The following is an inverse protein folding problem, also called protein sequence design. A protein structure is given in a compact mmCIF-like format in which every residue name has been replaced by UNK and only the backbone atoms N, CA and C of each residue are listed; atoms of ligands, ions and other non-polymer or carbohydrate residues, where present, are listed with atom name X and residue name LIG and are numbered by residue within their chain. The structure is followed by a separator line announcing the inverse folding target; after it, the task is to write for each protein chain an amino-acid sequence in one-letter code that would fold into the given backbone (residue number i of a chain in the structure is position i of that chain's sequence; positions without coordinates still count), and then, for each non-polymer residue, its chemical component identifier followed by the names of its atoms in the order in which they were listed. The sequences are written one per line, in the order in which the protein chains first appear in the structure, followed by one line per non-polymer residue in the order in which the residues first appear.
data_IF_238880009034
#
_entry.id   IF_238880009034
#
_cell.length_a   1.000
_cell.length_b   1.000
_cell.length_c   1.000
_cell.angle_alpha   90.00
_cell.angle_beta   90.00
_cell.angle_gamma   90.00
#
_symmetry.space_group_name_H-M   'P 1'
#
loop_
_entity.id
_entity.type
_entity.pdbx_description
1 polymer ?
#
# COMPACT_ATOMS: atom_id res chain seq x y z
N UNK A 1 43.95 27.70 6.68
CA UNK A 1 42.61 27.54 6.04
C UNK A 1 42.58 26.17 5.70
N UNK A 2 42.69 25.02 5.86
CA UNK A 2 43.00 23.59 5.37
C UNK A 2 42.01 22.67 5.74
N UNK A 3 40.81 23.14 6.85
CA UNK A 3 39.99 22.03 7.79
C UNK A 3 38.61 21.95 6.95
N UNK A 4 38.77 22.76 6.15
CA UNK A 4 36.81 22.62 5.29
C UNK A 4 37.28 22.00 4.28
N UNK A 5 38.09 21.28 3.86
CA UNK A 5 38.17 20.20 2.48
C UNK A 5 38.00 19.20 3.05
N UNK A 6 38.51 18.92 3.83
CA UNK A 6 38.20 17.05 4.75
C UNK A 6 36.99 16.56 4.97
N UNK A 7 36.23 17.83 5.57
CA UNK A 7 34.68 17.68 6.21
C UNK A 7 33.91 17.47 5.08
N UNK A 8 33.87 17.92 4.20
CA UNK A 8 33.61 18.06 2.87
C UNK A 8 33.50 16.50 1.65
N UNK A 9 34.68 16.21 1.71
CA UNK A 9 34.67 14.81 1.55
C UNK A 9 34.50 13.32 1.73
N UNK A 10 34.23 13.51 3.17
CA UNK A 10 33.56 12.85 4.48
C UNK A 10 32.13 12.76 4.11
N UNK A 11 31.90 13.66 3.84
CA UNK A 11 30.09 13.62 3.51
C UNK A 11 29.34 13.22 2.09
N UNK A 12 30.33 13.45 1.27
CA UNK A 12 30.23 12.81 0.31
C UNK A 12 30.38 11.51 -0.04
N UNK A 13 30.83 10.92 0.36
CA UNK A 13 31.53 9.32 0.91
C UNK A 13 30.64 8.55 1.25
N UNK A 14 29.44 9.67 2.70
CA UNK A 14 28.91 8.40 3.39
C UNK A 14 27.33 8.66 1.99
N UNK A 15 27.05 9.21 0.86
CA UNK A 15 26.09 9.21 0.64
C UNK A 15 26.10 8.39 -0.67
N UNK A 16 27.02 7.62 -1.20
CA UNK A 16 27.13 6.72 -2.12
C UNK A 16 27.22 5.42 -1.59
N UNK A 17 27.27 5.13 0.20
CA UNK A 17 27.14 3.86 0.55
C UNK A 17 25.94 3.10 1.00
N UNK A 18 24.93 4.15 0.44
CA UNK A 18 23.66 3.68 1.54
C UNK A 18 22.72 2.95 0.32
N UNK A 19 23.11 3.13 -0.70
CA UNK A 19 22.17 2.54 -2.06
C UNK A 19 22.23 1.08 -2.34
N UNK A 20 23.07 0.42 -1.61
CA UNK A 20 23.34 -1.19 -1.82
C UNK A 20 22.06 -2.13 -1.41
N UNK A 21 21.52 -1.77 -0.24
CA UNK A 21 20.45 -2.23 1.00
C UNK A 21 19.24 -2.50 0.13
N UNK A 22 18.90 -1.91 -0.95
CA UNK A 22 17.51 -1.88 -1.37
C UNK A 22 17.09 -2.97 -2.58
N UNK A 23 18.08 -3.90 -2.79
CA UNK A 23 17.81 -4.97 -4.29
C UNK A 23 18.01 -6.01 -3.87
N UNK A 24 17.58 -6.58 -1.86
CA UNK A 24 17.20 -7.98 -1.83
C UNK A 24 16.13 -7.58 -0.52
N UNK A 25 15.08 -7.66 -1.36
CA UNK A 25 13.65 -7.84 -0.76
C UNK A 25 13.88 -9.39 -1.08
N UNK A 26 13.63 -10.28 -0.10
CA UNK A 26 12.97 -11.81 -0.10
C UNK A 26 12.03 -12.04 -0.29
N UNK A 27 11.96 -12.68 -1.25
CA UNK A 27 10.47 -12.80 -1.87
C UNK A 27 9.33 -13.33 -0.98
N UNK A 28 9.01 -12.42 0.31
CA UNK A 28 8.11 -13.10 0.76
C UNK A 28 7.79 -11.69 1.93
N UNK A 29 8.35 -10.17 1.78
CA UNK A 29 7.89 -9.15 2.71
C UNK A 29 6.78 -8.67 1.67
N UNK A 30 5.51 -8.67 2.42
CA UNK A 30 4.33 -7.85 1.48
C UNK A 30 4.75 -6.52 1.65
N UNK A 31 4.83 -6.15 0.57
CA UNK A 31 5.38 -4.63 0.15
C UNK A 31 4.54 -4.02 0.95
N UNK A 32 5.00 -2.50 0.73
CA UNK A 32 4.78 -1.07 1.25
C UNK A 32 3.43 -0.92 0.81
N UNK A 33 2.76 -0.95 0.24
CA UNK A 33 1.43 -1.10 -0.35
C UNK A 33 0.23 -1.84 0.34
N UNK A 34 0.81 -3.06 1.00
CA UNK A 34 -0.09 -3.88 2.06
C UNK A 34 0.11 -3.10 3.53
N UNK A 35 1.55 -2.90 3.88
CA UNK A 35 1.29 -1.67 5.12
C UNK A 35 0.53 -0.75 5.00
N UNK A 36 0.67 0.05 3.75
CA UNK A 36 -0.17 1.05 3.40
C UNK A 36 -1.93 0.44 3.52
N UNK A 37 -2.18 -0.13 3.24
CA UNK A 37 -3.81 -0.56 3.39
C UNK A 37 -3.79 -1.02 5.06
N UNK A 38 -3.08 -1.23 6.01
CA UNK A 38 -3.43 -1.68 7.48
C UNK A 38 -3.77 -0.55 8.25
N UNK A 39 -2.67 0.40 7.26
CA UNK A 39 -3.13 1.88 8.43
C UNK A 39 -3.80 3.02 7.31
N UNK A 40 -4.30 2.54 6.19
CA UNK A 40 -5.55 3.39 5.53
C UNK A 40 -6.79 3.28 6.95
N UNK A 41 -6.73 4.08 7.73
CA UNK A 41 -8.16 4.11 8.38
C UNK A 41 -8.67 5.07 8.00
N UNK A 42 -10.34 5.24 8.13
CA UNK A 42 -11.02 5.78 7.77
C UNK A 42 -11.08 7.60 7.35
N UNK A 43 -10.16 7.70 8.72
CA UNK A 43 -9.73 9.04 8.88
C UNK A 43 -8.48 9.26 7.90
N UNK A 44 -8.03 8.64 7.13
CA UNK A 44 -7.00 8.92 5.63
C UNK A 44 -7.23 10.58 5.20
N UNK A 45 -6.06 11.08 5.26
CA UNK A 45 -6.46 12.84 5.06
C UNK A 45 -7.09 13.17 3.44
N UNK A 46 -6.81 12.19 2.79
CA UNK A 46 -6.99 12.28 1.34
C UNK A 46 -9.43 12.06 1.61
N UNK A 47 -9.76 10.81 2.58
CA UNK A 47 -10.97 10.89 2.80
C UNK A 47 -11.61 12.13 3.13
N UNK A 48 -10.77 12.59 3.67
CA UNK A 48 -11.32 14.05 4.52
C UNK A 48 -11.05 15.06 3.43
N UNK A 49 -10.27 15.19 2.84
CA UNK A 49 -10.13 16.15 1.37
C UNK A 49 -11.28 15.72 0.82
N UNK A 50 -11.79 14.73 0.20
CA UNK A 50 -12.49 14.11 -0.50
C UNK A 50 -14.31 14.30 -0.08
N UNK A 51 -14.09 14.30 1.30
CA UNK A 51 -15.50 14.76 1.75
C UNK A 51 -16.11 16.00 1.81
N UNK A 52 -14.88 16.72 2.34
CA UNK A 52 -14.98 18.09 2.03
C UNK A 52 -15.40 19.10 0.18
N UNK A 53 -14.60 18.23 -0.57
CA UNK A 53 -15.04 18.53 -1.88
C UNK A 53 -17.12 18.16 -1.85
N UNK A 54 -17.03 16.94 -1.48
CA UNK A 54 -18.48 16.50 -1.67
C UNK A 54 -19.44 17.13 -1.00
N UNK A 55 -18.96 17.66 0.21
CA UNK A 55 -19.86 19.05 1.37
C UNK A 55 -19.90 20.04 1.44
N UNK A 56 -18.98 20.48 0.09
CA UNK A 56 -18.69 22.28 0.09
C UNK A 56 -20.27 22.88 -0.22
N UNK A 57 -20.70 23.52 0.20
CA UNK A 57 -21.57 24.19 -0.54
C UNK A 57 -23.08 23.60 0.35
N UNK A 58 -23.21 22.56 1.27
CA UNK A 58 -24.11 21.71 1.64
C UNK A 58 -23.89 21.70 3.17
N UNK A 59 -24.96 21.74 3.75
CA UNK A 59 -25.21 22.15 5.59
C UNK A 59 -26.19 21.09 5.96
N UNK A 60 -25.90 20.92 7.46
CA UNK A 60 -27.19 20.00 7.60
C UNK A 60 -27.54 18.74 7.26
N UNK A 61 -28.79 18.02 7.60
CA UNK A 61 -28.91 16.69 6.99
C UNK A 61 -28.60 16.29 5.77
N UNK A 62 -28.57 17.17 4.53
CA UNK A 62 -27.43 16.70 3.12
C UNK A 62 -26.52 16.92 3.19
N UNK A 63 -25.76 17.32 4.33
CA UNK A 63 -24.28 17.17 4.11
C UNK A 63 -24.21 15.91 5.22
N UNK A 64 -24.92 15.59 6.07
CA UNK A 64 -24.44 14.35 7.16
C UNK A 64 -24.89 13.31 6.01
N UNK A 65 -25.84 12.91 5.71
CA UNK A 65 -26.16 11.85 4.86
C UNK A 65 -25.40 11.56 3.39
N UNK A 66 -24.56 12.22 2.73
CA UNK A 66 -23.42 12.28 1.96
C UNK A 66 -22.12 12.07 2.96
N UNK A 67 -21.73 12.44 3.90
CA UNK A 67 -20.57 11.81 4.73
C UNK A 67 -20.98 9.80 5.24
N UNK A 68 -22.29 10.02 5.78
CA UNK A 68 -22.57 8.41 6.21
C UNK A 68 -22.31 7.57 4.73
N UNK A 69 -23.07 7.63 3.47
CA UNK A 69 -23.36 7.00 2.38
C UNK A 69 -21.69 7.24 2.08
N UNK A 70 -20.92 7.99 1.76
CA UNK A 70 -19.74 7.88 1.12
C UNK A 70 -18.66 7.05 2.32
N UNK A 71 -19.15 6.81 3.78
CA UNK A 71 -18.39 6.05 4.65
C UNK A 71 -19.20 5.04 4.27
N UNK A 72 -20.20 4.57 4.01
CA UNK A 72 -21.16 3.12 4.16
C UNK A 72 -19.87 2.67 2.33
N UNK A 73 -19.88 3.58 1.41
CA UNK A 73 -19.59 3.39 0.24
C UNK A 73 -17.63 2.71 0.24
N UNK A 74 -17.08 3.68 0.90
CA UNK A 74 -15.48 2.97 1.55
C UNK A 74 -15.53 1.58 2.14
N UNK A 75 -16.65 1.06 3.39
CA UNK A 75 -16.55 0.01 3.86
C UNK A 75 -16.97 -1.25 2.58
N UNK A 76 -18.08 -0.50 1.99
CA UNK A 76 -17.99 -1.95 0.94
C UNK A 76 -17.38 -1.97 0.03
N UNK A 77 -16.56 -1.11 -0.32
CA UNK A 77 -15.02 -1.43 -1.35
C UNK A 77 -14.07 -2.34 -0.64
N UNK A 78 -13.92 -2.10 0.68
CA UNK A 78 -13.08 -2.47 1.16
C UNK A 78 -13.01 -4.46 1.66
N UNK A 79 -14.78 -4.29 1.51
CA UNK A 79 -14.61 -5.84 1.87
C UNK A 79 -14.96 -6.30 0.20
N UNK A 80 -15.14 -6.30 -0.60
CA UNK A 80 -14.95 -6.35 -2.44
C UNK A 80 -13.69 -6.80 -2.33
N UNK A 81 -12.66 -5.71 -1.82
CA UNK A 81 -11.54 -5.36 -2.48
C UNK A 81 -10.59 -6.85 -1.50
N UNK A 82 -11.10 -7.17 -0.51
CA UNK A 82 -10.28 -8.43 0.20
C UNK A 82 -11.18 -9.15 -0.25
N UNK A 83 -12.39 -9.11 -0.79
CA UNK A 83 -12.79 -10.65 -1.09
C UNK A 83 -12.23 -10.83 -2.53
N UNK A 84 -11.80 -10.02 -3.69
CA UNK A 84 -10.51 -10.28 -4.72
C UNK A 84 -9.17 -10.61 -4.21
N UNK A 85 -8.80 -10.03 -3.34
CA UNK A 85 -7.27 -10.69 -3.31
C UNK A 85 -7.50 -12.09 -2.73
N UNK A 86 -8.76 -12.24 -2.07
CA UNK A 86 -8.54 -13.57 -1.31
C UNK A 86 -8.84 -14.36 -2.40
N UNK A 87 -9.98 -14.30 -3.25
CA UNK A 87 -10.08 -15.04 -4.71
C UNK A 87 -9.01 -15.47 -5.60
N UNK A 88 -7.90 -14.20 -5.95
CA UNK A 88 -7.19 -14.37 -6.39
C UNK A 88 -6.06 -14.71 -6.11
N UNK A 89 -5.68 -14.99 -4.48
CA UNK A 89 -4.64 -15.88 -3.41
C UNK A 89 -4.72 -17.01 -3.55
N UNK A 90 -6.43 -17.23 -3.50
CA UNK A 90 -6.44 -18.88 -3.32
C UNK A 90 -6.49 -19.78 -5.17
N UNK A 91 -6.70 -18.71 -6.61
CA UNK A 91 -6.51 -19.35 -7.46
C UNK A 91 -5.16 -19.30 -7.78
N UNK A 92 -4.13 -18.14 -7.57
CA UNK A 92 -2.89 -18.03 -7.44
C UNK A 92 -2.14 -19.43 -6.74
N UNK A 93 -2.75 -19.80 -5.51
CA UNK A 93 -2.07 -21.16 -4.85
C UNK A 93 -2.88 -22.75 -5.66
N UNK A 94 -3.57 -22.41 -5.96
CA UNK A 94 -4.20 -23.61 -6.85
C UNK A 94 -3.38 -23.65 -8.23
N UNK A 95 -3.39 -22.91 -9.32
CA UNK A 95 -2.59 -22.86 -10.07
C UNK A 95 -0.92 -23.59 -9.75
N UNK A 96 -0.49 -23.06 -8.76
CA UNK A 96 0.92 -23.76 -7.86
C UNK A 96 0.96 -24.89 -7.74
N UNK A 97 -0.17 -25.37 -6.88
CA UNK A 97 -0.32 -26.62 -6.69
C UNK A 97 -0.89 -27.30 -7.93
N UNK A 98 -1.37 -27.16 -8.85
CA UNK A 98 -1.66 -28.07 -10.24
C UNK A 98 -0.23 -27.99 -11.34
N UNK A 99 0.81 -27.28 -11.38
CA UNK A 99 1.84 -27.15 -11.85
C UNK A 99 2.93 -28.06 -10.86
N UNK A 100 2.91 -27.78 -9.49
CA UNK A 100 3.81 -28.81 -8.75
C UNK A 100 3.11 -30.52 -9.03
N UNK A 101 1.68 -30.58 -8.99
CA UNK A 101 1.35 -32.01 -9.03
C UNK A 101 1.98 -32.62 -10.74
N UNK A 102 1.89 -31.53 -11.75
CA UNK A 102 2.30 -31.91 -13.45
C UNK A 102 3.76 -32.22 -13.15
N UNK A 103 4.18 -31.44 -12.15
CA UNK A 103 5.72 -31.55 -12.71
C UNK A 103 6.36 -32.98 -11.61
N UNK A 104 5.82 -33.39 -10.93
CA UNK A 104 5.98 -34.29 -10.42
C UNK A 104 5.50 -36.17 -10.75
N UNK A 105 4.69 -35.79 -11.51
CA UNK A 105 3.59 -37.07 -12.22
C UNK A 105 4.39 -36.67 -13.86
N UNK A 106 5.54 -36.04 -14.07
CA UNK A 106 6.63 -36.39 -15.32
C UNK A 106 7.40 -36.64 -15.40
N UNK A 107 7.81 -37.45 -14.25
CA UNK A 107 9.24 -38.74 -13.94
C UNK A 107 8.85 -39.87 -14.07
#
# INVERSE_FOLDING_TARGET
MKTGRIVMGALLAGLIGSSASVLAADGGQSGASASAYQHASDEAVFNRIGDWFATLGKSGFEKDSILVQRRTARVARAIEHQAKHAEQGLREAGEGLQKGLDSMTSQ
#
